data_IF_354822055233
#
_entry.id   IF_354822055233
#
_cell.length_a   1.000
_cell.length_b   1.000
_cell.length_c   1.000
_cell.angle_alpha   90.00
_cell.angle_beta   90.00
_cell.angle_gamma   90.00
#
_symmetry.space_group_name_H-M   'P 1'
#
loop_
_entity.id
_entity.type
_entity.pdbx_description
1 polymer ?
#
# COMPACT_ATOMS: atom_id res chain seq x y z
N UNK A 1 -28.65 2.25 6.25
CA UNK A 1 -27.84 2.19 7.80
C UNK A 1 -28.67 3.81 8.00
N UNK A 2 -28.45 4.15 9.59
CA UNK A 2 -28.70 5.69 9.73
C UNK A 2 -26.98 6.38 9.90
N UNK A 3 -26.61 7.10 9.03
CA UNK A 3 -25.35 8.15 9.05
C UNK A 3 -25.26 8.81 10.08
N UNK A 4 -24.10 8.80 11.02
CA UNK A 4 -23.86 10.20 11.97
C UNK A 4 -22.97 10.98 11.62
N UNK A 5 -23.16 12.12 11.61
CA UNK A 5 -22.28 13.09 11.58
C UNK A 5 -21.68 13.70 12.74
N UNK A 6 -20.82 14.61 12.75
CA UNK A 6 -19.51 15.28 13.79
C UNK A 6 -19.21 14.03 15.08
N UNK A 7 -18.99 12.96 14.85
CA UNK A 7 -18.41 11.82 14.86
C UNK A 7 -17.49 10.85 14.59
N UNK A 8 -16.22 10.15 15.56
CA UNK A 8 -15.60 9.35 14.61
C UNK A 8 -16.77 8.15 14.73
N UNK A 9 -16.93 7.31 13.92
CA UNK A 9 -17.74 6.30 13.64
C UNK A 9 -16.48 5.01 13.62
N UNK A 10 -16.42 3.91 14.54
CA UNK A 10 -16.14 2.51 14.00
C UNK A 10 -16.81 1.38 14.02
N UNK A 11 -17.01 0.58 13.09
CA UNK A 11 -17.65 -0.40 13.14
C UNK A 11 -16.14 -1.78 12.92
N UNK A 12 -16.87 -2.91 12.81
CA UNK A 12 -16.05 -4.20 12.56
C UNK A 12 -17.46 -4.97 11.65
N UNK A 13 -17.11 -5.71 10.23
CA UNK A 13 -17.58 -6.15 9.70
C UNK A 13 -16.64 -7.49 8.62
N UNK A 14 -17.29 -8.41 9.89
CA UNK A 14 -15.90 -10.11 9.75
C UNK A 14 -14.34 -9.32 9.69
N UNK A 15 -13.47 -9.02 9.12
CA UNK A 15 -12.21 -9.04 9.30
C UNK A 15 -11.74 -7.41 8.79
N UNK A 16 -12.88 -6.69 8.49
CA UNK A 16 -12.72 -5.42 8.02
C UNK A 16 -13.42 -4.39 9.22
N UNK A 17 -12.56 -3.66 9.14
CA UNK A 17 -13.06 -2.34 10.20
C UNK A 17 -13.31 -1.27 9.15
N UNK A 18 -14.57 -0.50 9.23
CA UNK A 18 -15.01 0.73 8.69
C UNK A 18 -15.26 1.54 9.56
N UNK A 19 -14.05 2.81 9.40
CA UNK A 19 -13.94 4.00 10.19
C UNK A 19 -14.54 5.24 9.37
N UNK A 20 -15.41 6.03 9.14
CA UNK A 20 -15.69 7.56 8.95
C UNK A 20 -16.00 8.66 9.80
N UNK A 21 -15.67 9.35 9.58
CA UNK A 21 -16.29 11.23 9.57
C UNK A 21 -16.79 11.87 8.87
N UNK A 22 -17.87 11.55 9.06
CA UNK A 22 -18.98 12.78 7.94
C UNK A 22 -19.20 14.58 8.78
N UNK A 23 -19.11 15.59 8.06
CA UNK A 23 -19.12 16.57 8.35
C UNK A 23 -20.50 17.29 7.91
N UNK A 24 -20.61 17.69 6.41
CA UNK A 24 -21.60 18.39 5.83
C UNK A 24 -21.76 17.35 4.78
N UNK A 25 -23.33 16.79 4.53
CA UNK A 25 -24.10 16.03 3.31
C UNK A 25 -23.74 16.92 2.18
N UNK A 26 -23.45 18.53 2.51
CA UNK A 26 -23.56 19.36 1.15
C UNK A 26 -22.27 19.11 0.22
N UNK A 27 -21.12 18.48 0.72
CA UNK A 27 -20.41 18.24 0.48
C UNK A 27 -20.02 16.83 0.13
N UNK A 28 -18.71 16.65 -1.46
CA UNK A 28 -18.44 15.34 -1.19
C UNK A 28 -18.12 14.52 -0.04
N UNK A 29 -17.85 12.86 -0.45
CA UNK A 29 -17.75 11.71 0.41
C UNK A 29 -16.64 10.91 0.11
N UNK A 30 -15.32 11.00 0.55
CA UNK A 30 -14.35 10.27 0.21
C UNK A 30 -14.16 9.31 0.80
N UNK A 31 -14.45 8.13 0.09
CA UNK A 31 -14.25 6.45 0.07
C UNK A 31 -12.88 5.74 0.10
N UNK A 32 -12.12 5.44 1.05
CA UNK A 32 -10.73 5.17 1.01
C UNK A 32 -10.64 3.49 0.77
N UNK A 33 -9.85 2.61 0.30
CA UNK A 33 -9.18 1.25 0.93
C UNK A 33 -7.74 1.35 0.23
N UNK A 34 -7.13 0.59 1.21
CA UNK A 34 -5.73 0.75 1.67
C UNK A 34 -5.10 -0.14 0.60
N UNK A 35 -3.57 0.09 1.17
CA UNK A 35 -2.81 -0.41 0.02
C UNK A 35 -2.72 -2.05 1.10
N UNK A 36 -2.29 -3.14 0.33
CA UNK A 36 -2.28 -4.61 1.03
C UNK A 36 -0.86 -4.54 2.43
N UNK A 37 -0.03 -3.64 2.42
CA UNK A 37 1.16 -3.70 3.10
C UNK A 37 0.59 -2.62 4.28
N UNK A 38 -0.57 -2.18 4.44
CA UNK A 38 -1.19 -1.63 5.99
C UNK A 38 -2.74 -2.27 6.55
N UNK A 39 -2.42 -2.97 7.30
CA UNK A 39 -3.24 -3.83 8.14
C UNK A 39 -3.08 -3.28 9.43
N UNK A 40 -4.83 -3.48 10.81
CA UNK A 40 -4.73 -3.37 11.78
C UNK A 40 -4.40 -4.50 12.22
N UNK A 41 -4.00 -4.88 13.69
CA UNK A 41 -4.39 -6.40 14.84
C UNK A 41 -5.42 -5.99 15.54
N UNK A 42 -6.09 -4.74 16.06
CA UNK A 42 -6.69 -4.56 17.17
C UNK A 42 -8.03 -3.43 17.15
N UNK A 43 -8.89 -3.24 17.54
CA UNK A 43 -10.07 -2.67 17.68
C UNK A 43 -9.67 -0.77 18.07
N UNK A 44 -8.45 -1.36 19.32
CA UNK A 44 -8.53 -0.07 20.12
C UNK A 44 -7.25 0.80 20.28
N UNK A 45 -6.66 0.72 19.04
CA UNK A 45 -5.30 0.96 18.83
C UNK A 45 -5.98 2.92 18.28
N UNK A 46 -4.87 3.67 19.05
CA UNK A 46 -4.88 5.01 18.19
C UNK A 46 -4.57 5.04 16.77
N UNK A 47 -4.20 4.07 16.18
CA UNK A 47 -3.10 4.04 14.83
C UNK A 47 -3.80 4.94 13.86
N UNK A 48 -3.03 5.44 13.16
CA UNK A 48 -3.20 6.67 12.58
C UNK A 48 -3.67 5.59 10.94
N UNK A 49 -5.26 5.70 11.15
CA UNK A 49 -5.83 4.78 10.15
C UNK A 49 -5.75 5.43 8.57
N UNK A 50 -5.27 4.53 7.68
CA UNK A 50 -4.97 4.90 5.72
C UNK A 50 -5.69 5.88 5.60
N UNK A 51 -5.95 7.04 5.24
CA UNK A 51 -6.32 8.04 4.49
C UNK A 51 -7.61 8.88 5.21
N UNK A 52 -8.00 8.00 6.17
CA UNK A 52 -9.00 8.31 7.28
C UNK A 52 -8.39 9.53 8.20
N UNK A 53 -7.26 9.99 8.78
CA UNK A 53 -6.69 11.34 9.56
C UNK A 53 -6.51 11.90 8.56
N UNK A 54 -5.96 12.06 7.44
CA UNK A 54 -5.72 12.73 6.25
C UNK A 54 -6.94 13.22 6.02
N UNK A 55 -8.03 12.92 5.41
CA UNK A 55 -9.43 13.43 5.19
C UNK A 55 -9.67 14.62 6.41
N UNK A 56 -9.66 13.75 7.31
CA UNK A 56 -10.04 14.16 8.45
C UNK A 56 -9.58 15.50 8.86
N UNK A 57 -8.16 15.49 8.97
CA UNK A 57 -7.29 16.63 9.42
C UNK A 57 -7.60 17.42 8.00
N UNK A 58 -8.42 17.53 6.65
CA UNK A 58 -8.98 18.38 6.03
C UNK A 58 -10.28 18.60 6.06
N UNK A 59 -11.24 18.62 6.72
CA UNK A 59 -12.40 18.42 7.19
C UNK A 59 -13.27 18.24 5.83
N UNK A 60 -13.22 16.72 5.53
CA UNK A 60 -13.53 16.36 4.24
C UNK A 60 -14.03 14.69 4.72
N UNK A 61 -16.00 14.85 4.53
CA UNK A 61 -16.19 13.28 4.45
C UNK A 61 -15.62 12.68 4.36
N UNK A 62 -15.04 11.29 4.84
CA UNK A 62 -14.77 10.45 4.87
C UNK A 62 -15.28 9.11 5.29
N UNK A 63 -14.80 7.96 4.68
CA UNK A 63 -15.34 6.61 5.11
C UNK A 63 -14.09 5.55 4.33
N UNK A 64 -13.52 5.08 5.26
CA UNK A 64 -12.49 3.87 5.10
C UNK A 64 -12.14 2.82 5.84
N UNK A 65 -12.31 2.02 4.66
CA UNK A 65 -11.54 0.70 5.03
C UNK A 65 -10.53 0.02 5.77
N UNK A 66 -10.63 -0.89 6.68
CA UNK A 66 -9.15 -1.46 6.75
C UNK A 66 -9.43 -2.81 7.15
N UNK A 67 -8.34 -3.29 6.54
CA UNK A 67 -8.07 -4.98 6.52
C UNK A 67 -7.28 -5.33 8.01
N UNK A 68 -8.00 -6.49 8.05
CA UNK A 68 -7.47 -6.58 10.04
C UNK A 68 -6.74 -7.58 9.93
N UNK A 69 -6.32 -8.10 8.75
CA UNK A 69 -5.39 -9.58 8.43
C UNK A 69 -4.85 -9.10 7.05
N UNK A 70 -3.09 -9.67 6.86
CA UNK A 70 -2.68 -9.56 5.38
C UNK A 70 -3.14 -10.09 4.50
N UNK A 71 -3.73 -11.31 4.39
CA UNK A 71 -4.59 -12.07 3.43
C UNK A 71 -5.87 -11.22 3.61
N UNK A 72 -6.55 -10.17 3.63
CA UNK A 72 -7.80 -10.27 3.60
C UNK A 72 -8.10 -9.00 1.99
N UNK A 73 -9.37 -9.14 1.39
CA UNK A 73 -8.89 -8.69 -0.13
C UNK A 73 -10.21 -8.07 -0.58
N UNK A 74 -11.03 -7.72 0.91
CA UNK A 74 -12.40 -7.04 0.36
C UNK A 74 -13.28 -7.57 -0.07
N UNK A 75 -13.19 -9.04 -0.05
CA UNK A 75 -14.22 -9.86 -1.29
C UNK A 75 -15.37 -10.44 -0.05
N UNK A 76 -15.49 -10.48 1.09
CA UNK A 76 -16.62 -11.61 2.21
C UNK A 76 -17.97 -10.98 1.55
N UNK A 77 -18.85 -12.41 1.76
CA UNK A 77 -20.05 -11.75 1.27
C UNK A 77 -20.93 -10.51 2.52
N UNK A 78 -20.43 -10.77 3.80
CA UNK A 78 -20.86 -10.00 4.90
C UNK A 78 -20.24 -8.68 4.48
N UNK A 79 -18.99 -8.62 4.11
CA UNK A 79 -18.58 -7.13 3.47
C UNK A 79 -19.60 -6.60 2.48
N UNK A 80 -19.76 -7.28 1.43
CA UNK A 80 -21.20 -7.23 0.16
C UNK A 80 -22.09 -6.32 0.56
N UNK A 81 -22.65 -7.52 1.86
CA UNK A 81 -24.19 -6.77 2.08
C UNK A 81 -23.86 -5.35 2.87
N UNK A 82 -22.71 -5.14 3.19
CA UNK A 82 -22.32 -4.16 4.53
C UNK A 82 -22.80 -2.86 3.09
N UNK A 83 -21.42 -2.84 2.37
CA UNK A 83 -21.42 -1.93 1.03
C UNK A 83 -22.63 -1.75 0.53
N UNK A 84 -23.40 -2.58 0.20
CA UNK A 84 -24.66 -2.71 -0.58
C UNK A 84 -25.84 -1.47 0.18
N UNK A 85 -25.98 -1.46 1.95
CA UNK A 85 -26.72 -1.00 2.47
C UNK A 85 -25.73 0.57 2.88
N UNK A 86 -24.73 0.50 2.80
CA UNK A 86 -23.94 1.81 2.97
C UNK A 86 -23.96 2.63 1.50
N UNK A 87 -23.87 1.63 0.15
CA UNK A 87 -24.33 3.05 -1.03
C UNK A 87 -25.41 3.32 -1.04
N UNK A 88 -26.51 2.84 -0.60
CA UNK A 88 -27.89 3.45 -0.69
C UNK A 88 -28.35 4.35 0.43
N UNK A 89 -27.56 4.59 1.86
CA UNK A 89 -27.48 5.31 2.71
C UNK A 89 -26.13 6.63 2.42
N UNK A 90 -25.73 6.74 1.21
CA UNK A 90 -24.29 7.13 0.92
C UNK A 90 -25.01 8.43 -0.34
N UNK A 91 -26.68 8.12 -1.06
CA UNK A 91 -27.22 8.77 -1.80
C UNK A 91 -27.33 10.22 -1.29
N UNK A 92 -27.58 10.46 -0.06
CA UNK A 92 -27.36 11.80 0.43
C UNK A 92 -26.25 12.85 0.09
N UNK A 93 -25.26 12.18 -0.20
CA UNK A 93 -24.15 13.16 -0.57
C UNK A 93 -24.17 13.29 -2.15
N UNK A 94 -23.23 14.81 -2.89
CA UNK A 94 -23.90 15.20 -3.96
C UNK A 94 -22.16 14.25 -4.83
N UNK A 95 -21.59 14.10 -3.90
CA UNK A 95 -20.58 13.34 -4.52
C UNK A 95 -20.01 11.91 -4.15
N UNK A 96 -19.67 10.85 -4.72
CA UNK A 96 -19.06 9.98 -4.02
C UNK A 96 -17.71 9.81 -4.55
N UNK A 97 -16.69 9.91 -3.86
CA UNK A 97 -15.04 9.73 -4.75
C UNK A 97 -14.11 8.86 -3.95
N UNK A 98 -14.15 7.75 -5.31
CA UNK A 98 -13.59 6.97 -4.71
C UNK A 98 -11.36 7.20 -4.84
N UNK A 99 -11.56 6.40 -3.34
CA UNK A 99 -9.35 6.05 -3.72
C UNK A 99 -8.87 4.90 -2.82
N UNK A 100 -8.28 4.65 -3.89
CA UNK A 100 -7.60 3.70 -3.48
C UNK A 100 -6.08 3.50 -4.16
N UNK A 101 -5.09 2.26 -3.46
CA UNK A 101 -3.87 1.93 -3.72
C UNK A 101 -3.48 0.37 -3.76
N UNK A 102 -3.16 0.01 -4.76
CA UNK A 102 -2.89 -1.56 -5.02
C UNK A 102 -3.99 -2.31 -4.46
N UNK A 103 -4.25 -3.12 -4.10
CA UNK A 103 -5.16 -4.21 -3.50
C UNK A 103 -6.22 -3.06 -2.74
N UNK A 104 -6.42 -1.68 -2.19
CA UNK A 104 -7.19 -0.90 -2.47
C UNK A 104 -7.56 -0.34 -3.39
N UNK A 105 -6.74 -0.01 -4.30
CA UNK A 105 -7.56 0.23 -5.83
C UNK A 105 -8.41 -0.87 -6.32
N UNK A 106 -7.74 -2.54 -6.14
CA UNK A 106 -9.11 -3.50 -6.47
C UNK A 106 -10.29 -3.44 -5.61
N UNK A 107 -10.42 -2.58 -4.43
CA UNK A 107 -10.93 -3.22 -3.58
C UNK A 107 -12.29 -1.53 -3.88
N UNK A 108 -11.96 -0.62 -4.02
CA UNK A 108 -12.42 0.60 -4.71
C UNK A 108 -13.21 0.24 -6.53
N UNK A 109 -12.79 -0.19 -6.96
CA UNK A 109 -13.15 -0.69 -8.24
C UNK A 109 -14.17 -1.83 -8.24
N UNK A 110 -13.79 -2.65 -7.20
CA UNK A 110 -14.84 -3.79 -7.65
C UNK A 110 -15.91 -3.29 -6.67
N UNK A 111 -16.24 -2.87 -5.71
CA UNK A 111 -17.77 -2.09 -4.78
C UNK A 111 -17.93 -0.96 -5.87
N UNK A 112 -17.61 -0.19 -6.47
CA UNK A 112 -17.79 1.18 -7.53
C UNK A 112 -19.18 1.38 -7.44
N UNK A 113 -19.86 -0.08 -7.80
CA UNK A 113 -21.61 0.01 -8.22
C UNK A 113 -22.43 0.09 -7.31
N UNK A 114 -21.95 -0.92 -5.69
CA UNK A 114 -22.75 -0.47 -5.02
C UNK A 114 -22.08 0.53 -3.66
N UNK A 115 -21.30 1.17 -4.36
CA UNK A 115 -20.60 2.43 -3.23
C UNK A 115 -21.80 3.49 -4.34
N UNK A 116 -22.09 2.74 -5.07
CA UNK A 116 -22.59 4.88 -6.04
C UNK A 116 -21.29 5.17 -6.62
N UNK A 117 -20.05 5.38 -6.93
CA UNK A 117 -19.18 5.77 -7.15
C UNK A 117 -19.35 6.56 -8.41
N UNK A 118 -19.59 7.97 -8.09
CA UNK A 118 -19.09 8.96 -9.07
C UNK A 118 -17.48 9.24 -10.49
N UNK A 119 -16.29 8.73 -9.27
CA UNK A 119 -15.57 8.48 -9.83
C UNK A 119 -14.37 8.05 -8.97
N UNK A 120 -12.84 7.45 -9.12
CA UNK A 120 -11.71 7.32 -8.33
C UNK A 120 -10.51 7.74 -9.32
N UNK A 121 -9.95 7.42 -8.11
CA UNK A 121 -8.42 7.41 -8.11
C UNK A 121 -7.77 6.59 -7.32
N UNK A 122 -7.47 5.97 -8.73
CA UNK A 122 -5.96 4.77 -8.35
C UNK A 122 -4.87 4.68 -8.29
N UNK A 123 -4.10 4.36 -7.57
CA UNK A 123 -2.69 4.24 -7.67
C UNK A 123 -1.78 2.83 -7.80
N UNK A 124 -1.71 2.55 -8.83
CA UNK A 124 -0.92 1.07 -8.77
C UNK A 124 -1.83 -0.15 -8.69
N UNK A 125 -3.36 -0.05 -9.03
CA UNK A 125 -4.11 -1.12 -8.89
C UNK A 125 -4.25 -2.09 -9.45
N UNK A 126 -4.85 -3.50 -8.48
CA UNK A 126 -4.93 -4.85 -9.17
C UNK A 126 -6.33 -4.54 -9.71
N UNK A 127 -6.80 -5.09 -11.23
CA UNK A 127 -7.57 -5.40 -11.71
C UNK A 127 -8.07 -6.24 -10.81
N UNK A 128 -7.63 -7.74 -10.69
CA UNK A 128 -8.37 -8.99 -10.35
C UNK A 128 -7.41 -9.82 -9.20
N UNK A 129 -8.26 -11.01 -8.66
CA UNK A 129 -7.32 -11.58 -8.05
C UNK A 129 -7.78 -13.31 -8.56
N UNK A 130 -8.33 -13.30 -9.69
CA UNK A 130 -8.41 -14.45 -10.57
C UNK A 130 -6.58 -15.06 -11.16
N UNK A 131 -6.23 -15.70 -11.25
CA UNK A 131 -5.40 -16.77 -11.96
C UNK A 131 -5.37 -16.54 -13.11
N UNK A 132 -6.53 -17.05 -13.59
CA UNK A 132 -7.05 -17.20 -14.77
C UNK A 132 -7.24 -16.34 -15.69
N UNK A 133 -7.25 -14.88 -15.02
CA UNK A 133 -7.30 -13.83 -15.84
C UNK A 133 -5.98 -13.06 -15.56
N UNK A 134 -5.12 -13.01 -14.38
CA UNK A 134 -3.63 -12.63 -14.33
C UNK A 134 -3.07 -13.23 -13.95
N UNK A 135 -2.63 -14.70 -14.73
CA UNK A 135 -1.44 -15.43 -14.48
C UNK A 135 0.01 -15.08 -14.61
N UNK A 136 0.12 -13.51 -15.29
CA UNK A 136 1.59 -13.20 -15.37
C UNK A 136 1.72 -12.15 -14.06
N UNK A 137 0.63 -12.23 -12.97
CA UNK A 137 0.99 -11.76 -11.45
C UNK A 137 1.48 -12.65 -10.57
N UNK A 138 2.57 -12.53 -9.94
CA UNK A 138 2.43 -13.61 -8.47
C UNK A 138 2.27 -13.12 -7.73
N UNK A 139 1.64 -12.35 -7.54
CA UNK A 139 0.41 -11.26 -6.19
C UNK A 139 -0.74 -11.71 -6.77
N UNK A 140 -1.52 -11.98 -7.39
CA UNK A 140 -2.28 -13.01 -8.20
C UNK A 140 -2.47 -14.81 -7.36
N UNK A 141 -1.20 -14.94 -7.96
CA UNK A 141 -0.97 -16.83 -7.88
C UNK A 141 -1.08 -16.68 -6.05
N UNK A 142 -0.60 -15.69 -5.41
CA UNK A 142 -0.02 -16.13 -4.25
C UNK A 142 -1.76 -15.96 -3.40
N UNK A 143 -2.20 -14.82 -4.14
CA UNK A 143 -3.52 -14.60 -3.07
C UNK A 143 -4.92 -16.31 -3.26
N UNK A 144 -4.15 -16.24 -4.68
CA UNK A 144 -5.51 -17.64 -5.15
C UNK A 144 -4.88 -18.72 -4.21
N UNK A 145 -3.71 -18.88 -3.79
CA UNK A 145 -3.18 -20.16 -2.72
C UNK A 145 -3.44 -19.60 -1.54
N UNK A 146 -3.55 -18.79 -1.16
CA UNK A 146 -3.86 -17.99 0.45
C UNK A 146 -5.32 -17.79 0.86
N UNK A 147 -6.09 -17.46 0.07
CA UNK A 147 -7.24 -16.96 0.10
C UNK A 147 -8.71 -18.25 0.30
N UNK A 148 -8.33 -18.99 -0.49
CA UNK A 148 -9.52 -20.46 -1.16
C UNK A 148 -10.61 -19.62 -1.44
N UNK A 149 -10.51 -18.55 -2.33
CA UNK A 149 -12.14 -17.49 -2.61
C UNK A 149 -12.58 -18.16 -3.80
N UNK A 150 -13.80 -18.67 -3.64
CA UNK A 150 -14.93 -19.26 -4.29
C UNK A 150 -16.49 -18.30 -4.90
N UNK A 151 -15.72 -16.69 -4.33
CA UNK A 151 -16.92 -16.15 -4.74
C UNK A 151 -17.08 -15.39 -6.36
N UNK A 152 -17.80 -14.84 -6.80
CA UNK A 152 -17.64 -14.28 -8.27
C UNK A 152 -17.02 -12.80 -8.15
N UNK A 153 -16.36 -12.37 -7.01
CA UNK A 153 -16.50 -10.98 -7.06
C UNK A 153 -14.49 -10.94 -6.82
N UNK A 154 -14.16 -11.25 -8.04
CA UNK A 154 -12.88 -11.52 -7.68
C UNK A 154 -12.47 -11.04 -9.36
N UNK A 155 -12.96 -9.80 -10.00
CA UNK A 155 -12.61 -8.85 -11.15
C UNK A 155 -13.16 -8.24 -11.21
N UNK A 156 -12.32 -7.01 -11.04
CA UNK A 156 -12.95 -5.41 -11.14
C UNK A 156 -12.43 -4.88 -12.39
N UNK A 157 -12.41 -5.25 -13.13
CA UNK A 157 -11.91 -4.64 -14.68
C UNK A 157 -13.20 -4.37 -15.21
N UNK A 158 -14.46 -4.86 -14.66
CA UNK A 158 -15.79 -4.43 -15.36
C UNK A 158 -16.53 -3.19 -15.34
N UNK A 159 -15.73 -2.44 -13.91
CA UNK A 159 -16.16 -1.19 -13.09
C UNK A 159 -15.83 -0.10 -14.58
N UNK A 160 -17.49 0.43 -14.51
CA UNK A 160 -18.12 2.05 -15.52
C UNK A 160 -17.66 3.23 -14.91
N UNK A 161 -17.15 2.97 -13.58
CA UNK A 161 -17.18 4.59 -12.99
C UNK A 161 -16.05 5.29 -13.50
N UNK A 162 -15.92 6.37 -13.96
CA UNK A 162 -14.46 6.79 -14.31
C UNK A 162 -13.52 7.18 -13.41
N UNK A 163 -12.75 6.25 -13.80
CA UNK A 163 -11.24 6.12 -13.45
C UNK A 163 -10.13 6.87 -13.72
N UNK A 164 -9.16 7.39 -12.57
CA UNK A 164 -8.26 8.09 -12.98
C UNK A 164 -7.25 7.32 -12.28
N UNK A 165 -6.30 6.97 -13.35
CA UNK A 165 -5.38 6.09 -12.89
C UNK A 165 -3.73 6.46 -12.97
N UNK A 166 -3.16 6.41 -11.80
CA UNK A 166 -1.69 6.57 -12.08
C UNK A 166 -0.81 4.89 -11.14
N UNK A 167 0.23 4.68 -12.88
CA UNK A 167 0.60 3.81 -13.11
C UNK A 167 2.11 3.78 -13.28
N UNK A 168 3.12 2.67 -13.23
CA UNK A 168 4.03 2.50 -13.79
C UNK A 168 4.17 1.62 -15.01
N UNK A 169 4.05 2.35 -16.44
CA UNK A 169 3.81 1.65 -17.41
C UNK A 169 5.21 0.42 -17.81
N UNK A 170 6.39 0.75 -17.08
CA UNK A 170 7.83 0.14 -17.44
C UNK A 170 7.58 -1.50 -16.25
N UNK A 171 6.93 -1.40 -15.36
CA UNK A 171 6.28 -2.60 -14.79
C UNK A 171 5.18 -3.28 -15.07
N UNK A 172 5.83 -4.55 -15.70
CA UNK A 172 4.66 -5.48 -16.78
C UNK A 172 3.44 -5.24 -15.38
N UNK A 173 3.49 -5.89 -14.44
CA UNK A 173 2.35 -6.50 -13.54
C UNK A 173 1.05 -4.55 -13.71
N UNK A 174 1.78 -3.62 -13.63
CA UNK A 174 0.70 -2.55 -13.31
C UNK A 174 0.52 -1.93 -14.61
N UNK A 175 0.93 -2.23 -15.45
CA UNK A 175 0.87 -2.00 -16.72
C UNK A 175 -0.56 -2.83 -17.72
N UNK A 176 -0.19 -4.33 -16.96
CA UNK A 176 -1.38 -5.17 -17.65
C UNK A 176 -2.49 -4.98 -16.66
N UNK A 177 -2.40 -4.56 -15.81
CA UNK A 177 -3.87 -4.62 -14.66
C UNK A 177 -4.40 -3.16 -15.24
N UNK A 178 -3.65 -1.89 -15.12
CA UNK A 178 -4.31 -1.27 -15.36
C UNK A 178 -5.00 -1.01 -17.00
N UNK A 179 -4.44 -1.76 -18.15
CA UNK A 179 -4.40 -2.36 -19.25
C UNK A 179 -6.19 -3.03 -19.51
N UNK A 180 -6.69 -3.81 -18.09
CA UNK A 180 -7.80 -4.11 -17.81
C UNK A 180 -8.89 -3.47 -17.57
N UNK A 181 -8.75 -2.40 -17.35
CA UNK A 181 -9.78 -1.88 -17.09
C UNK A 181 -10.68 -0.54 -17.93
N UNK A 182 -12.05 -1.19 -18.24
CA UNK A 182 -12.68 -0.60 -19.15
C UNK A 182 -13.51 0.64 -18.54
N UNK A 183 -13.12 1.38 -17.35
CA UNK A 183 -13.90 2.78 -16.97
C UNK A 183 -12.61 3.37 -16.78
N UNK A 184 -11.68 3.68 -17.16
CA UNK A 184 -11.01 4.05 -17.08
C UNK A 184 -10.74 5.35 -17.93
N UNK A 185 -10.86 6.79 -17.88
CA UNK A 185 -10.64 7.79 -17.80
C UNK A 185 -9.85 8.63 -18.68
N UNK A 186 -8.75 8.30 -17.78
CA UNK A 186 -7.25 9.11 -16.97
C UNK A 186 -6.13 8.26 -16.74
N UNK A 187 -4.99 8.07 -17.80
CA UNK A 187 -3.37 7.34 -17.83
C UNK A 187 -3.11 8.58 -17.51
N UNK A 188 -2.49 8.51 -16.14
CA UNK A 188 -1.04 9.09 -15.52
C UNK A 188 0.04 8.22 -15.34
N UNK A 189 1.40 8.75 -15.53
CA UNK A 189 2.50 7.55 -15.47
C UNK A 189 3.23 8.11 -14.90
N UNK A 190 4.44 7.40 -14.18
CA UNK A 190 5.00 7.48 -12.90
C UNK A 190 6.52 6.91 -13.45
N UNK A 191 7.03 6.43 -14.84
CA UNK A 191 7.83 5.26 -15.04
C UNK A 191 9.26 4.94 -14.50
N UNK A 192 9.18 3.81 -14.22
CA UNK A 192 10.45 3.39 -13.47
C UNK A 192 10.70 3.32 -12.27
N UNK A 193 9.29 3.54 -11.46
CA UNK A 193 9.13 3.60 -9.79
C UNK A 193 8.83 2.08 -9.37
N UNK A 194 8.43 1.58 -10.73
CA UNK A 194 7.96 0.17 -10.10
C UNK A 194 6.38 0.14 -9.07
N UNK A 195 6.28 -0.83 -8.48
CA UNK A 195 4.78 -0.82 -7.62
C UNK A 195 5.15 -0.09 -6.50
N UNK A 196 5.51 1.68 -6.42
CA UNK A 196 5.93 2.52 -5.58
C UNK A 196 5.24 3.83 -6.30
N UNK A 197 4.09 3.69 -6.66
CA UNK A 197 3.47 4.83 -7.19
C UNK A 197 3.07 6.13 -5.65
N UNK A 198 2.62 5.54 -4.96
CA UNK A 198 2.30 6.36 -3.92
C UNK A 198 3.09 6.91 -2.73
N UNK A 199 4.23 6.01 -2.32
CA UNK A 199 5.70 6.65 -2.23
C UNK A 199 6.05 7.12 -2.79
N UNK A 200 6.46 7.26 -3.93
CA UNK A 200 7.28 8.00 -5.21
C UNK A 200 6.62 9.34 -5.08
N UNK A 201 5.30 9.83 -5.45
CA UNK A 201 4.60 11.30 -4.82
C UNK A 201 4.68 11.53 -2.77
N UNK A 202 4.66 10.66 -2.71
CA UNK A 202 5.25 11.13 -1.13
C UNK A 202 6.54 11.71 -1.08
N UNK A 203 7.44 10.82 -1.07
CA UNK A 203 8.95 11.11 -1.64
C UNK A 203 9.29 12.61 -2.32
N UNK A 204 7.99 12.51 -3.25
CA UNK A 204 8.34 14.23 -3.86
C UNK A 204 7.91 15.26 -3.16
N UNK A 205 6.95 14.81 -1.89
CA UNK A 205 6.30 15.97 -1.97
C UNK A 205 4.96 16.52 -2.37
N UNK A 206 4.76 15.65 -3.47
CA UNK A 206 3.55 16.22 -4.14
C UNK A 206 1.96 15.36 -3.77
N UNK A 207 1.80 13.76 -3.23
CA UNK A 207 0.97 13.08 -2.67
C UNK A 207 -0.37 13.82 -2.41
N UNK A 208 -0.10 14.72 -1.22
CA UNK A 208 -1.17 15.54 -0.71
C UNK A 208 -2.18 15.63 -1.58
N UNK A 209 -1.43 17.06 -2.24
CA UNK A 209 -1.69 18.08 -3.26
C UNK A 209 -2.46 17.44 -4.06
N UNK A 210 -1.74 16.34 -4.96
CA UNK A 210 -2.38 15.58 -5.92
C UNK A 210 -3.86 14.90 -5.73
N UNK A 211 -3.72 14.45 -4.23
CA UNK A 211 -5.21 13.56 -3.78
C UNK A 211 -5.95 14.69 -3.80
N UNK A 212 -5.61 15.98 -3.00
CA UNK A 212 -6.61 16.94 -2.63
C UNK A 212 -7.29 17.86 -4.25
N UNK A 213 -6.34 17.53 -4.68
CA UNK A 213 -6.87 18.45 -6.20
C UNK A 213 -7.84 17.31 -6.91
N UNK A 214 -7.76 15.93 -7.05
CA UNK A 214 -8.23 15.02 -7.58
C UNK A 214 -9.31 15.23 -7.22
N UNK A 215 -9.89 15.15 -5.55
CA UNK A 215 -11.09 15.19 -4.96
C UNK A 215 -11.49 16.57 -5.15
N UNK A 216 -10.84 17.81 -4.94
CA UNK A 216 -11.49 19.11 -6.04
C UNK A 216 -11.59 19.45 -7.11
N UNK A 217 -11.59 18.28 -7.72
CA UNK A 217 -11.78 18.39 -9.69
C UNK A 217 -11.01 19.14 -10.56
N UNK A 218 -9.61 20.05 -9.96
CA UNK A 218 -8.65 20.71 -10.36
C UNK A 218 -7.09 19.67 -10.46
N UNK A 219 -7.27 18.58 -10.81
CA UNK A 219 -5.85 18.22 -10.97
C UNK A 219 -5.41 18.21 -11.99
N UNK A 220 -4.23 19.32 -12.08
CA UNK A 220 -3.40 19.49 -13.28
C UNK A 220 -2.95 18.30 -14.01
N UNK A 221 -3.61 17.80 -15.11
CA UNK A 221 -3.01 16.65 -15.86
C UNK A 221 -1.74 16.69 -16.88
N UNK A 222 -1.89 18.32 -17.20
CA UNK A 222 -0.58 18.91 -17.95
C UNK A 222 1.00 18.93 -17.53
N UNK A 223 0.49 19.49 -16.36
CA UNK A 223 1.66 19.98 -15.64
C UNK A 223 2.20 18.10 -14.88
N UNK A 224 1.31 17.45 -14.81
CA UNK A 224 1.61 16.17 -14.07
C UNK A 224 2.80 15.73 -14.07
N UNK A 225 2.45 15.23 -15.27
CA UNK A 225 4.33 14.64 -16.23
C UNK A 225 5.60 15.48 -15.57
N UNK A 226 5.49 17.05 -15.60
CA UNK A 226 6.93 17.39 -15.32
C UNK A 226 7.06 17.11 -13.70
N UNK A 227 5.94 17.22 -12.73
CA UNK A 227 6.20 17.62 -11.58
C UNK A 227 7.03 15.74 -11.06
N UNK A 228 6.18 15.06 -11.98
CA UNK A 228 6.68 13.20 -11.78
C UNK A 228 8.33 13.13 -11.94
N UNK A 229 8.75 14.10 -13.24
CA UNK A 229 10.16 14.30 -13.24
C UNK A 229 11.32 14.30 -12.19
N UNK A 230 10.55 14.97 -11.13
CA UNK A 230 11.52 15.15 -9.58
C UNK A 230 12.09 13.33 -9.51
N UNK A 231 11.33 12.26 -9.81
CA UNK A 231 11.68 11.14 -9.19
C UNK A 231 13.16 10.82 -9.37
N UNK A 232 13.46 11.34 -10.59
CA UNK A 232 15.17 11.07 -10.90
C UNK A 232 16.35 11.81 -9.99
N UNK A 233 15.52 12.01 -8.89
CA UNK A 233 16.27 13.17 -7.63
C UNK A 233 16.23 12.20 -6.71
N UNK A 234 15.22 10.88 -6.58
CA UNK A 234 14.78 9.47 -5.46
C UNK A 234 16.03 8.32 -5.79
N UNK A 235 16.54 8.05 -4.60
CA UNK A 235 17.52 6.94 -4.17
C UNK A 235 17.23 5.71 -4.72
N UNK A 236 16.04 5.59 -4.63
CA UNK A 236 15.87 3.93 -4.85
C UNK A 236 15.23 3.99 -6.39
N UNK A 237 14.78 4.57 -6.75
CA UNK A 237 14.56 5.50 -8.43
C UNK A 237 16.08 4.71 -9.19
N UNK A 238 16.85 5.28 -9.41
CA UNK A 238 18.38 5.70 -9.61
C UNK A 238 18.81 3.81 -9.31
N UNK A 239 18.94 3.60 -7.97
CA UNK A 239 19.08 2.14 -7.79
C UNK A 239 18.20 1.50 -8.79
N UNK A 240 17.31 1.38 -8.82
CA UNK A 240 16.03 0.65 -8.95
C UNK A 240 16.55 0.16 -10.77
N UNK A 241 16.96 1.52 -11.19
CA UNK A 241 16.84 1.63 -12.78
C UNK A 241 18.16 0.95 -13.03
N UNK A 242 19.33 1.39 -12.42
CA UNK A 242 20.60 0.70 -13.01
C UNK A 242 20.95 -0.63 -12.83
N UNK A 243 19.83 -1.61 -12.19
CA UNK A 243 19.88 -3.06 -12.13
C UNK A 243 18.99 -3.46 -13.34
N UNK A 244 18.53 -2.37 -14.24
CA UNK A 244 18.14 -2.62 -15.51
C UNK A 244 16.64 -3.81 -15.21
N UNK A 245 15.69 -3.31 -14.65
CA UNK A 245 14.71 -4.19 -13.90
C UNK A 245 13.52 -4.01 -15.36
N UNK A 246 13.78 -3.98 -16.47
CA UNK A 246 13.23 -3.38 -17.58
C UNK A 246 13.63 -4.85 -18.78
N UNK A 247 15.35 -4.77 -18.42
CA UNK A 247 16.00 -5.61 -20.21
C UNK A 247 15.99 -4.59 -21.05
N UNK A 248 15.65 -3.24 -20.87
CA UNK A 248 15.64 -2.18 -21.54
C UNK A 248 16.90 -1.08 -21.69
N UNK A 249 18.28 -1.12 -21.01
CA UNK A 249 18.63 -0.30 -20.48
C UNK A 249 20.14 0.42 -21.83
N UNK A 250 19.41 0.93 -22.79
CA UNK A 250 20.17 1.47 -23.42
C UNK A 250 21.38 2.30 -23.21
N UNK A 251 22.49 2.41 -23.84
CA UNK A 251 23.60 3.18 -23.49
C UNK A 251 23.18 5.03 -23.44
N UNK A 252 22.54 5.30 -23.93
CA UNK A 252 21.42 6.61 -23.19
C UNK A 252 21.16 6.88 -22.33
N UNK A 253 19.98 5.86 -22.05
CA UNK A 253 19.63 5.88 -20.57
C UNK A 253 21.06 5.38 -19.52
N UNK A 254 21.34 4.86 -19.58
CA UNK A 254 22.74 4.41 -18.47
C UNK A 254 23.91 5.74 -18.30
N UNK A 255 23.67 6.68 -19.88
CA UNK A 255 24.23 8.13 -19.52
C UNK A 255 23.38 8.84 -18.83
N UNK A 256 22.35 8.86 -18.77
CA UNK A 256 20.98 9.41 -18.02
C UNK A 256 20.97 9.01 -16.66
N UNK A 257 20.81 8.10 -16.24
CA UNK A 257 20.59 7.54 -14.75
C UNK A 257 22.05 7.72 -14.12
N UNK A 258 23.42 7.53 -14.79
CA UNK A 258 24.75 8.05 -14.45
C UNK A 258 24.85 9.33 -13.53
N UNK A 259 24.18 10.77 -14.83
CA UNK A 259 24.43 11.30 -14.94
C UNK A 259 23.41 12.29 -13.13
N UNK A 260 21.86 11.50 -12.83
CA UNK A 260 21.22 11.85 -12.34
C UNK A 260 21.99 11.49 -10.73
N UNK A 261 22.67 10.31 -10.93
CA UNK A 261 22.90 9.37 -9.68
C UNK A 261 24.51 9.92 -9.56
N UNK A 262 25.10 11.10 -10.28
CA UNK A 262 26.04 11.57 -9.83
C UNK A 262 25.74 13.08 -8.89
N UNK A 263 24.53 13.79 -9.16
CA UNK A 263 24.31 15.05 -9.31
C UNK A 263 23.62 14.53 -7.40
N UNK A 264 23.00 13.02 -7.85
CA UNK A 264 22.42 12.62 -6.51
C UNK A 264 23.14 12.85 -4.94
N UNK A 265 24.69 12.20 -5.51
CA UNK A 265 25.94 12.18 -4.87
C UNK A 265 26.21 13.23 -4.10
N UNK A 266 26.49 14.09 -5.27
CA UNK A 266 26.85 15.28 -4.67
C UNK A 266 26.06 16.53 -3.78
N UNK A 267 24.78 16.18 -4.22
CA UNK A 267 23.99 16.75 -3.07
C UNK A 267 23.65 16.12 -1.84
N UNK A 268 24.57 14.69 -1.71
CA UNK A 268 24.21 13.99 0.00
C UNK A 268 25.80 13.65 0.31
N UNK A 269 26.71 14.42 -0.25
CA UNK A 269 28.33 14.03 -0.08
C UNK A 269 28.65 14.26 1.53
N UNK A 270 27.64 14.50 2.01
CA UNK A 270 28.01 15.09 3.83
C UNK A 270 27.21 13.80 4.41
N UNK A 271 26.31 13.22 4.16
CA UNK A 271 25.50 12.26 4.25
C UNK A 271 25.38 10.63 4.52
N UNK A 272 26.93 10.34 2.80
CA UNK A 272 27.37 9.05 3.31
C UNK A 272 28.34 8.48 3.95
N UNK A 273 29.55 9.80 4.60
CA UNK A 273 30.24 9.55 5.41
C UNK A 273 29.17 9.35 7.12
N UNK A 274 28.55 10.32 6.64
CA UNK A 274 27.59 9.80 8.33
C UNK A 274 26.87 8.74 7.96
N UNK A 275 25.82 7.98 7.12
CA UNK A 275 25.46 6.93 7.01
C UNK A 275 26.60 5.74 7.34
N UNK A 276 27.53 5.66 6.70
CA UNK A 276 28.69 4.24 7.12
C UNK A 276 29.33 4.38 8.17
N UNK A 277 29.25 5.72 8.98
CA UNK A 277 29.78 5.78 10.36
C UNK A 277 28.40 5.17 11.16
N UNK A 278 26.94 5.85 11.14
CA UNK A 278 25.88 4.95 11.62
C UNK A 278 26.16 3.73 11.00
N UNK A 279 26.19 2.80 10.46
CA UNK A 279 25.90 1.19 9.57
C UNK A 279 26.92 0.86 10.65
N UNK A 280 28.26 1.39 10.73
CA UNK A 280 29.27 0.64 11.49
C UNK A 280 29.03 0.83 13.00
N UNK A 281 28.44 1.74 13.48
CA UNK A 281 27.94 1.68 14.77
C UNK A 281 27.39 0.69 15.32
N UNK A 282 25.76 0.84 13.97
CA UNK A 282 24.49 -0.49 14.82
C UNK A 282 24.96 -1.68 14.19
N UNK A 283 26.39 -1.66 13.28
CA UNK A 283 27.09 -3.64 13.59
C UNK A 283 27.97 -3.67 14.54
N UNK A 284 28.60 -2.77 15.10
CA UNK A 284 29.52 -3.01 16.14
C UNK A 284 28.51 -3.13 17.40
N UNK A 285 27.94 -2.55 17.77
CA UNK A 285 26.03 -2.68 18.52
C UNK A 285 25.73 -4.23 18.68
N UNK A 286 25.24 -4.38 17.36
CA UNK A 286 24.83 -5.76 17.40
C UNK A 286 25.94 -6.99 17.82
N UNK A 287 27.35 -7.02 17.08
CA UNK A 287 27.87 -7.83 17.37
C UNK A 287 28.23 -7.58 19.15
N UNK A 288 28.72 -6.74 19.72
CA UNK A 288 28.41 -6.84 21.37
C UNK A 288 27.78 -7.63 21.51
N UNK A 289 26.47 -7.24 21.21
CA UNK A 289 24.96 -7.60 21.83
C UNK A 289 25.28 -9.17 21.76
N UNK A 290 25.50 -9.46 20.88
CA UNK A 290 25.73 -10.86 20.67
C UNK A 290 26.53 -11.66 21.26
N UNK A 291 27.54 -11.27 21.60
CA UNK A 291 29.06 -11.69 22.24
C UNK A 291 28.71 -11.45 23.96
N UNK A 292 27.84 -10.55 24.08
CA UNK A 292 27.36 -10.63 25.43
C UNK A 292 26.03 -11.76 26.06
N UNK A 293 25.22 -11.97 24.64
CA UNK A 293 24.72 -13.42 24.74
C UNK A 293 25.49 -14.31 24.94
N UNK A 294 26.42 -14.47 24.48
CA UNK A 294 27.01 -15.52 24.22
C UNK A 294 27.96 -15.82 25.69
N UNK A 295 28.58 -15.10 26.17
CA UNK A 295 29.29 -15.15 27.35
C UNK A 295 28.08 -14.95 28.45
N UNK A 296 27.03 -14.49 28.70
CA UNK A 296 25.91 -15.01 29.45
C UNK A 296 25.17 -16.73 29.27
N UNK A 297 25.05 -16.64 27.74
CA UNK A 297 25.05 -18.60 27.65
C UNK A 297 25.85 -19.38 28.43
N UNK A 298 27.25 -18.36 28.61
CA UNK A 298 28.76 -19.63 28.90
C UNK A 298 28.92 -19.87 30.12
N UNK A 299 28.45 -18.86 30.96
CA UNK A 299 28.10 -18.59 32.08
C UNK A 299 27.16 -19.73 33.01
N UNK A 300 26.28 -20.06 32.19
CA UNK A 300 25.08 -21.36 33.07
C UNK A 300 26.01 -22.65 32.62
N UNK A 301 27.46 -23.16 31.89
CA UNK A 301 27.90 -23.90 32.30
C UNK A 301 29.38 -24.06 33.49
N UNK A 302 28.64 -24.60 34.38
CA UNK A 302 29.61 -24.83 35.38
C UNK A 302 29.53 -26.30 35.22
N UNK A 303 30.96 -26.30 35.67
CA UNK A 303 31.31 -27.93 36.05
C UNK A 303 31.17 -28.71 36.80
N UNK A 304 30.66 -30.24 37.39
CA UNK A 304 31.28 -30.90 38.24
C UNK A 304 30.20 -32.00 38.46
N UNK A 305 30.03 -33.21 38.09
CA UNK A 305 29.60 -33.85 39.22
C UNK A 305 30.63 -34.61 39.79
N UNK A 306 30.53 -34.35 40.91
CA UNK A 306 31.00 -35.76 42.23
C UNK A 306 30.65 -36.92 41.55
N UNK A 307 32.02 -37.64 41.88
CA UNK A 307 32.32 -39.32 41.86
C UNK A 307 31.89 -39.62 42.98
N UNK A 308 30.43 -40.56 43.30
CA UNK A 308 30.55 -41.01 44.32
C UNK A 308 30.22 -42.54 43.90
N UNK A 309 31.04 -43.54 44.17
CA UNK A 309 30.58 -45.04 44.06
C UNK A 309 30.37 -45.68 44.94
N UNK A 310 28.99 -46.32 44.35
CA UNK A 310 28.13 -47.56 45.08
C UNK A 310 28.04 -48.14 44.03
N UNK A 311 28.27 -49.21 44.31
CA UNK A 311 28.01 -51.20 43.62
C UNK A 311 26.70 -51.18 44.30
N UNK A 312 25.93 -52.05 43.25
CA UNK A 312 25.18 -53.12 43.27
C UNK A 312 24.46 -53.45 41.87
N UNK A 313 24.54 -54.36 41.29
CA UNK A 313 23.69 -55.46 40.89
C UNK A 313 22.76 -55.23 39.86
N UNK A 314 22.46 -56.10 38.65
CA UNK A 314 21.37 -56.88 38.41
C UNK A 314 19.99 -56.69 38.17
N UNK A 315 19.31 -56.74 36.49
CA UNK A 315 18.20 -57.26 36.06
C UNK A 315 17.08 -57.27 36.48
N UNK A 316 15.74 -56.52 35.85
CA UNK A 316 15.25 -56.88 34.69
C UNK A 316 14.66 -55.83 33.98
#
# INVERSE_FOLDING_TARGET
MLLKFNQDVRLRIGDVIVQYRLINKDTPVVITFPPGSEWITELETDEVLWGFDFFKQQQINVISFFHTQQDEYFRSVALQHFIEQLGASLAIFPEKIGYGISRGGFAVSLHANALGLDRALLMMPLSTYSPLLAPWDPKVIKADKTSQYSGDNNDASGCKTPLTIIYDPLLKPDRLHMERFSGEVQRLKISGVGHRIGRTLRDLGILKETVLDFVHGRLDLDNFPRRVRGRRTLSFYLKSLSSDPTGKLTLKRKQVIYYHKLLWKLKHIEDEPRKVATRLKDSLLKRIDESQKFLTCSRNFFPAKAFVMTNFFVFC
#
